data_IF_999755582349
#
_entry.id   IF_999755582349
#
_cell.length_a   1.000
_cell.length_b   1.000
_cell.length_c   1.000
_cell.angle_alpha   90.00
_cell.angle_beta   90.00
_cell.angle_gamma   90.00
#
_symmetry.space_group_name_H-M   'P 1'
#
loop_
_entity.id
_entity.type
_entity.pdbx_description
1 polymer ?
#
# COMPACT_ATOMS: atom_id res chain seq x y z
N UNK A 1 -16.94 8.02 28.30
CA UNK A 1 -15.58 8.61 27.77
C UNK A 1 -15.48 6.82 27.43
N UNK A 2 -15.20 6.67 25.78
CA UNK A 2 -15.17 5.33 25.14
C UNK A 2 -13.54 5.53 25.41
N UNK A 3 -12.81 4.38 25.89
CA UNK A 3 -11.82 3.88 25.99
C UNK A 3 -11.47 3.76 24.50
N UNK A 4 -10.40 4.63 23.90
CA UNK A 4 -9.69 4.48 22.19
C UNK A 4 -9.43 2.37 22.11
N UNK A 5 -10.47 1.86 21.81
CA UNK A 5 -9.87 0.64 21.56
C UNK A 5 -9.20 0.16 20.64
N UNK A 6 -7.94 -0.44 20.84
CA UNK A 6 -6.99 -0.45 20.23
C UNK A 6 -6.96 -1.24 19.04
N UNK A 7 -6.72 -0.74 17.63
CA UNK A 7 -6.95 -1.95 16.44
C UNK A 7 -6.15 -3.13 16.54
N UNK A 8 -5.46 -3.61 17.67
CA UNK A 8 -5.26 -4.94 17.92
C UNK A 8 -6.24 -5.86 18.17
N UNK A 9 -7.23 -5.02 19.09
CA UNK A 9 -8.11 -5.39 20.07
C UNK A 9 -8.79 -6.24 19.13
N UNK A 10 -9.05 -4.99 17.91
CA UNK A 10 -10.50 -5.15 17.69
C UNK A 10 -10.42 -6.17 16.42
N UNK A 11 -8.86 -5.73 15.78
CA UNK A 11 -8.82 -7.34 14.82
C UNK A 11 -8.17 -8.80 15.44
N UNK A 12 -8.20 -9.00 16.86
CA UNK A 12 -8.20 -9.74 17.40
C UNK A 12 -9.79 -10.53 17.40
N UNK A 13 -10.14 -9.21 18.47
CA UNK A 13 -11.84 -9.92 18.32
C UNK A 13 -12.84 -10.40 16.81
N UNK A 14 -12.46 -9.61 15.65
CA UNK A 14 -12.76 -9.90 14.16
C UNK A 14 -12.23 -11.42 13.91
N UNK A 15 -10.85 -11.58 13.90
CA UNK A 15 -9.87 -12.82 13.96
C UNK A 15 -11.48 -13.92 14.89
N UNK A 16 -12.15 -13.62 15.70
CA UNK A 16 -12.73 -14.78 16.38
C UNK A 16 -14.12 -14.65 16.30
N UNK A 17 -14.38 -13.99 15.19
CA UNK A 17 -15.91 -14.06 14.51
C UNK A 17 -17.04 -13.17 15.00
N UNK A 18 -16.43 -12.15 15.80
CA UNK A 18 -17.09 -10.47 16.36
C UNK A 18 -17.08 -9.70 14.85
N UNK A 19 -18.38 -9.77 14.45
CA UNK A 19 -18.79 -9.05 13.20
C UNK A 19 -18.75 -7.41 13.85
N UNK A 20 -19.06 -7.01 15.39
CA UNK A 20 -19.06 -5.96 15.56
C UNK A 20 -18.05 -5.05 15.88
N UNK A 21 -16.53 -6.18 15.72
CA UNK A 21 -15.36 -5.35 16.32
C UNK A 21 -15.32 -5.45 14.84
N UNK A 22 -15.49 -5.78 13.16
CA UNK A 22 -15.37 -4.95 12.45
C UNK A 22 -16.12 -3.81 11.69
N UNK A 23 -17.07 -3.75 12.30
CA UNK A 23 -17.63 -2.34 12.11
C UNK A 23 -17.02 -1.16 13.08
N UNK A 24 -16.56 -1.23 14.18
CA UNK A 24 -15.86 -0.16 15.21
C UNK A 24 -13.97 -0.46 14.52
N UNK A 25 -13.54 -1.27 13.71
CA UNK A 25 -12.26 -1.32 12.92
C UNK A 25 -12.38 -0.14 11.92
N UNK A 26 -13.40 -0.19 11.06
CA UNK A 26 -13.58 0.64 9.54
C UNK A 26 -13.38 1.91 9.93
N UNK A 27 -13.63 2.95 10.70
CA UNK A 27 -13.75 3.89 10.62
C UNK A 27 -12.18 4.43 11.59
N UNK A 28 -11.57 3.52 12.01
CA UNK A 28 -10.30 3.92 12.37
C UNK A 28 -8.84 3.02 11.49
N UNK A 29 -9.70 2.81 10.68
CA UNK A 29 -8.60 2.04 9.45
C UNK A 29 -8.77 2.86 8.07
N UNK A 30 -10.07 3.27 8.33
CA UNK A 30 -10.24 4.36 6.66
C UNK A 30 -9.42 5.73 7.09
N UNK A 31 -9.47 5.96 8.20
CA UNK A 31 -8.67 7.17 8.75
C UNK A 31 -7.25 7.32 8.01
N UNK A 32 -6.36 5.83 8.42
CA UNK A 32 -5.04 5.71 8.25
C UNK A 32 -4.96 5.48 6.65
N UNK A 33 -5.66 4.69 6.00
CA UNK A 33 -6.07 4.50 4.71
C UNK A 33 -5.86 5.78 4.02
N UNK A 34 -6.79 6.63 4.35
CA UNK A 34 -7.07 7.93 3.53
C UNK A 34 -5.68 8.67 3.99
N UNK A 35 -4.91 8.41 4.91
CA UNK A 35 -3.41 9.42 5.18
C UNK A 35 -2.52 8.83 4.08
N UNK A 36 -2.67 7.22 4.10
CA UNK A 36 -1.59 6.58 3.01
C UNK A 36 -1.90 6.88 1.69
N UNK A 37 -2.98 6.74 0.89
CA UNK A 37 -3.77 7.24 0.02
C UNK A 37 -3.05 8.25 -0.21
N UNK A 38 -3.29 9.68 0.76
CA UNK A 38 -2.90 11.17 0.49
C UNK A 38 -1.60 10.97 -0.25
N UNK A 39 -0.85 10.16 0.53
CA UNK A 39 0.75 10.07 0.44
C UNK A 39 0.69 10.19 -1.21
N UNK A 40 -0.12 9.15 -1.93
CA UNK A 40 0.42 8.33 -3.54
C UNK A 40 0.08 9.71 -4.73
N UNK A 41 -1.21 10.61 -3.98
CA UNK A 41 -2.21 11.49 -4.57
C UNK A 41 -1.81 12.88 -4.47
N UNK A 42 -0.99 12.98 -3.40
CA UNK A 42 -0.26 14.41 -3.00
C UNK A 42 0.03 15.56 -4.51
N UNK A 43 0.40 15.01 -5.33
CA UNK A 43 0.79 15.93 -6.72
C UNK A 43 -0.15 16.13 -7.31
N UNK A 44 -0.92 15.93 -7.55
CA UNK A 44 -2.04 16.30 -8.45
C UNK A 44 -3.38 17.14 -8.05
N UNK A 45 -3.95 18.22 -9.16
CA UNK A 45 -4.95 18.54 -8.86
C UNK A 45 -6.19 18.48 -8.30
N UNK A 46 -6.73 19.77 -8.24
CA UNK A 46 -8.11 19.77 -7.56
C UNK A 46 -9.49 18.29 -8.24
N UNK A 47 -9.86 17.59 -7.11
CA UNK A 47 -10.54 16.39 -7.77
C UNK A 47 -10.57 15.02 -7.13
N UNK A 48 -8.76 15.24 -5.88
CA UNK A 48 -8.71 13.69 -5.84
C UNK A 48 -9.05 13.38 -4.67
N UNK A 49 -10.12 13.79 -4.34
CA UNK A 49 -11.08 13.11 -2.84
C UNK A 49 -11.94 11.68 -3.20
N UNK A 50 -12.45 11.79 -4.65
CA UNK A 50 -13.12 10.70 -5.27
C UNK A 50 -12.18 9.83 -5.37
N UNK A 51 -11.01 10.11 -6.02
CA UNK A 51 -10.39 8.82 -6.24
C UNK A 51 -9.14 8.15 -4.89
N UNK A 52 -9.17 8.83 -3.87
CA UNK A 52 -8.33 8.62 -2.91
C UNK A 52 -9.18 7.60 -2.31
N UNK A 53 -10.82 7.99 -1.81
CA UNK A 53 -12.09 7.22 -1.37
C UNK A 53 -12.18 5.81 -2.58
N UNK A 54 -12.23 5.75 -3.93
CA UNK A 54 -12.28 4.57 -4.61
C UNK A 54 -10.99 4.04 -4.61
N UNK A 55 -9.78 4.20 -4.09
CA UNK A 55 -8.41 3.54 -3.65
C UNK A 55 -8.49 2.77 -2.80
N UNK A 56 -9.02 3.26 -1.41
CA UNK A 56 -8.95 2.72 0.12
C UNK A 56 -10.67 1.87 0.03
N UNK A 57 -11.33 2.28 -0.40
CA UNK A 57 -12.84 1.09 -1.06
C UNK A 57 -12.21 -0.38 -1.37
N UNK A 58 -11.30 0.08 -2.53
CA UNK A 58 -10.87 -1.04 -3.10
C UNK A 58 -9.74 -1.93 -2.32
N UNK A 59 -9.02 -1.19 -1.70
CA UNK A 59 -8.08 -1.82 -0.78
C UNK A 59 -8.88 -2.51 0.39
N UNK A 60 -9.52 -1.96 1.22
CA UNK A 60 -10.07 -2.54 1.87
C UNK A 60 -11.16 -3.89 1.53
N UNK A 61 -12.24 -3.92 0.69
CA UNK A 61 -12.74 -4.70 0.01
C UNK A 61 -11.52 -6.11 -0.13
N UNK A 62 -10.39 -5.46 -0.98
CA UNK A 62 -9.74 -7.04 -0.96
C UNK A 62 -8.97 -7.44 0.19
N UNK A 63 -8.66 -6.88 1.62
CA UNK A 63 -8.56 -6.67 3.00
C UNK A 63 -9.87 -7.31 3.50
N UNK A 64 -10.82 -7.29 3.43
CA UNK A 64 -11.73 -8.11 4.38
C UNK A 64 -11.77 -9.19 3.43
N UNK A 65 -11.74 -9.66 2.40
CA UNK A 65 -11.71 -10.83 1.58
C UNK A 65 -10.77 -11.90 1.63
N UNK A 66 -9.73 -11.55 2.41
CA UNK A 66 -8.80 -12.07 3.14
C UNK A 66 -8.77 -12.94 4.24
N UNK A 67 -10.11 -13.97 4.00
CA UNK A 67 -9.95 -15.35 5.16
C UNK A 67 -9.67 -16.12 5.89
N UNK A 68 -8.08 -16.47 4.96
CA UNK A 68 -7.23 -16.77 5.38
C UNK A 68 -6.30 -16.85 6.53
N UNK A 69 -6.45 -15.08 6.80
CA UNK A 69 -4.91 -14.06 7.68
C UNK A 69 -5.60 -14.21 8.56
N UNK A 70 -4.81 -14.59 9.50
CA UNK A 70 -4.70 -13.82 11.04
C UNK A 70 -4.32 -12.97 11.11
N UNK A 71 -5.08 -12.11 11.66
CA UNK A 71 -4.41 -10.32 12.36
C UNK A 71 -3.88 -10.97 13.48
N UNK A 72 -2.45 -10.43 13.42
CA UNK A 72 -2.17 -10.99 14.97
C UNK A 72 -2.04 -8.98 15.51
N UNK A 73 -1.69 -8.13 15.18
CA UNK A 73 -1.78 -6.74 15.57
C UNK A 73 -1.77 -5.58 14.34
N UNK A 74 -2.27 -4.22 14.62
CA UNK A 74 -1.67 -3.02 13.70
C UNK A 74 -1.17 -3.12 12.73
N UNK A 75 -0.08 -3.70 12.93
CA UNK A 75 1.26 -3.51 12.35
C UNK A 75 1.19 -4.26 11.19
N UNK A 76 0.92 -5.48 11.21
CA UNK A 76 0.83 -6.82 10.89
C UNK A 76 -0.13 -6.50 9.95
N UNK A 77 -1.91 -6.14 9.71
CA UNK A 77 -2.67 -5.66 9.25
C UNK A 77 -2.24 -4.48 8.10
N UNK A 78 -1.49 -3.44 8.51
CA UNK A 78 -0.84 -2.25 7.48
C UNK A 78 0.44 -2.77 6.94
N UNK A 79 0.56 -3.74 7.34
CA UNK A 79 1.59 -4.32 6.47
C UNK A 79 0.82 -5.19 5.19
N UNK A 80 0.15 -5.85 5.22
CA UNK A 80 -0.77 -6.52 4.34
C UNK A 80 -1.52 -5.49 3.84
N UNK A 81 -2.14 -4.07 4.08
CA UNK A 81 -2.71 -3.85 3.38
C UNK A 81 -1.69 -2.79 2.27
N UNK A 82 -0.56 -2.86 2.94
CA UNK A 82 0.96 -1.94 2.17
C UNK A 82 0.73 -2.50 0.57
N UNK A 83 0.86 -3.68 0.79
CA UNK A 83 0.90 -4.90 -0.32
C UNK A 83 -0.26 -5.07 -1.26
N UNK A 84 -1.39 -4.58 -0.83
CA UNK A 84 -3.11 -5.17 -1.29
C UNK A 84 -2.87 -3.08 -1.98
N UNK A 85 -2.35 -2.08 -1.62
CA UNK A 85 -2.46 -1.08 -1.56
C UNK A 85 -1.38 -0.41 -2.87
N UNK A 86 -0.16 -1.39 -2.71
CA UNK A 86 0.50 -0.88 -3.89
C UNK A 86 0.18 -1.86 -5.27
N UNK A 87 -0.13 -3.41 -4.95
CA UNK A 87 -0.77 -3.87 -6.10
C UNK A 87 -1.96 -3.11 -6.67
N UNK A 88 -2.90 -2.40 -5.80
CA UNK A 88 -4.16 -1.51 -6.86
C UNK A 88 -3.69 -0.61 -7.26
N UNK A 89 -2.52 0.40 -7.11
CA UNK A 89 -1.86 1.42 -7.52
C UNK A 89 -1.03 0.66 -8.97
N UNK A 90 -0.54 -0.05 -8.86
CA UNK A 90 0.17 -0.90 -9.97
C UNK A 90 -0.48 -0.63 -11.40
N UNK A 91 -1.88 -2.04 -10.84
CA UNK A 91 -2.76 -2.74 -11.68
C UNK A 91 -3.02 -1.10 -12.58
N UNK A 92 -3.70 -0.45 -11.90
CA UNK A 92 -4.10 0.87 -11.98
C UNK A 92 -3.09 1.58 -12.91
N UNK A 93 -2.12 2.05 -13.00
CA UNK A 93 -0.90 2.25 -13.47
C UNK A 93 -0.46 1.48 -14.93
N UNK A 94 -0.94 0.71 -15.12
CA UNK A 94 -0.48 -0.54 -15.89
C UNK A 94 -1.70 -0.68 -16.93
N UNK A 95 -2.50 -0.74 -16.67
CA UNK A 95 -3.90 -0.41 -17.28
C UNK A 95 -4.12 0.81 -18.43
N UNK A 96 -3.60 2.19 -17.55
CA UNK A 96 -3.75 3.42 -18.65
C UNK A 96 -2.66 3.27 -18.83
N UNK A 97 -1.71 2.59 -18.94
CA UNK A 97 -0.59 2.66 -19.89
C UNK A 97 -1.12 1.53 -21.26
N UNK A 98 -2.12 0.67 -20.90
CA UNK A 98 -2.92 -0.58 -21.76
C UNK A 98 -3.33 0.53 -23.08
N UNK A 99 -4.49 1.13 -22.20
CA UNK A 99 -5.63 2.12 -23.13
C UNK A 99 -5.01 3.20 -24.41
N UNK A 100 -3.76 3.67 -23.50
CA UNK A 100 -3.18 4.58 -24.46
C UNK A 100 -2.35 3.62 -25.47
N UNK A 101 -2.30 2.56 -25.62
CA UNK A 101 -1.31 1.69 -27.10
C UNK A 101 -2.82 0.97 -28.13
N UNK A 102 -4.21 1.63 -27.82
CA UNK A 102 -5.21 0.73 -28.56
C UNK A 102 -5.90 -0.65 -28.27
N UNK A 103 -5.81 -0.99 -26.97
CA UNK A 103 -6.79 -1.96 -26.83
C UNK A 103 -7.67 -1.57 -25.97
N UNK A 104 -8.57 -1.91 -26.80
CA UNK A 104 -10.31 -2.23 -26.65
C UNK A 104 -10.48 -2.87 -25.76
N UNK A 105 -10.97 -2.51 -24.47
CA UNK A 105 -11.41 -3.26 -22.97
C UNK A 105 -12.89 -2.36 -22.97
N UNK A 106 -14.04 -2.81 -22.90
CA UNK A 106 -14.77 -2.04 -22.31
C UNK A 106 -15.52 -3.16 -21.00
N UNK A 107 -14.47 -2.59 -20.01
CA UNK A 107 -14.65 -2.60 -18.83
C UNK A 107 -15.11 -1.25 -17.93
N UNK A 108 -16.49 -0.86 -17.31
CA UNK A 108 -16.05 0.35 -16.55
C UNK A 108 -15.36 -0.48 -15.43
N UNK A 109 -14.50 0.23 -15.76
CA UNK A 109 -13.07 0.23 -14.67
C UNK A 109 -12.86 1.51 -14.00
N UNK A 110 -13.04 1.09 -12.49
CA UNK A 110 -12.37 2.14 -11.76
C UNK A 110 -11.49 3.12 -11.81
N UNK A 111 -10.60 2.93 -13.08
CA UNK A 111 -9.97 3.77 -14.00
C UNK A 111 -10.82 4.97 -14.16
N UNK A 112 -11.44 4.93 -14.73
CA UNK A 112 -12.29 6.40 -15.10
C UNK A 112 -12.38 7.16 -13.56
N UNK A 113 -12.06 7.02 -12.74
CA UNK A 113 -12.44 7.46 -11.34
C UNK A 113 -11.23 7.82 -10.63
N UNK A 114 -9.78 7.10 -10.97
CA UNK A 114 -8.54 7.17 -10.34
C UNK A 114 -7.94 7.64 -11.75
N UNK A 115 -7.68 9.20 -11.52
CA UNK A 115 -7.05 9.75 -12.49
C UNK A 115 -5.45 9.89 -11.98
N UNK A 116 -4.57 8.74 -12.03
CA UNK A 116 -3.34 9.00 -11.39
C UNK A 116 -2.54 9.62 -13.32
N UNK A 117 -1.61 10.73 -12.76
CA UNK A 117 -0.86 11.39 -14.05
C UNK A 117 0.20 10.39 -14.76
N UNK A 118 0.47 10.25 -16.24
CA UNK A 118 1.08 9.68 -17.05
C UNK A 118 2.51 9.23 -16.38
N UNK A 119 2.59 10.47 -16.27
CA UNK A 119 4.31 10.60 -15.32
C UNK A 119 4.76 9.85 -14.27
N UNK A 120 3.09 9.97 -13.41
CA UNK A 120 3.14 9.07 -12.14
C UNK A 120 2.87 7.46 -12.34
N UNK A 121 2.24 7.26 -13.24
CA UNK A 121 1.57 5.72 -13.86
C UNK A 121 3.21 5.28 -13.88
N UNK A 122 4.29 5.62 -15.07
CA UNK A 122 5.18 4.96 -15.59
C UNK A 122 6.35 5.21 -14.25
N UNK A 123 6.81 6.13 -13.35
CA UNK A 123 6.91 6.18 -12.33
C UNK A 123 6.90 5.17 -10.85
N UNK A 124 5.48 4.60 -11.24
CA UNK A 124 5.21 3.79 -10.25
C UNK A 124 5.75 1.84 -10.67
N UNK A 125 4.84 2.30 -12.12
CA UNK A 125 5.38 1.26 -12.55
C UNK A 125 7.21 1.09 -12.52
N UNK A 126 8.27 1.64 -12.88
CA UNK A 126 9.71 1.72 -12.94
C UNK A 126 9.92 1.21 -11.42
N UNK A 127 9.35 1.73 -10.53
CA UNK A 127 9.38 1.54 -9.16
C UNK A 127 9.40 0.10 -8.73
N UNK A 128 8.08 -0.06 -8.80
CA UNK A 128 7.39 -1.75 -8.77
C UNK A 128 8.34 -2.94 -9.08
N UNK A 129 8.88 -2.46 -11.00
CA UNK A 129 10.02 -3.42 -11.19
C UNK A 129 11.35 -3.63 -10.70
N UNK A 130 11.66 -2.33 -10.03
CA UNK A 130 12.64 -1.92 -9.06
C UNK A 130 12.65 -3.01 -7.94
N UNK A 131 11.56 -3.14 -7.34
CA UNK A 131 11.34 -3.78 -6.41
C UNK A 131 11.34 -4.84 -6.49
N UNK A 132 10.87 -5.62 -7.63
CA UNK A 132 11.13 -6.78 -7.97
C UNK A 132 12.28 -7.63 -8.16
N UNK A 133 13.01 -6.53 -8.52
CA UNK A 133 14.13 -6.92 -9.21
C UNK A 133 15.06 -6.98 -7.54
N UNK A 134 14.78 -5.77 -6.80
CA UNK A 134 15.94 -6.06 -5.31
C UNK A 134 14.83 -6.73 -4.28
N UNK A 135 13.55 -7.88 -4.45
CA UNK A 135 13.32 -8.95 -3.87
C UNK A 135 14.19 -9.85 -4.41
N UNK A 136 14.49 -10.32 -5.26
CA UNK A 136 15.44 -11.38 -5.52
C UNK A 136 16.59 -10.76 -5.40
N UNK A 137 17.59 -10.05 -5.04
CA UNK A 137 18.83 -9.85 -4.27
C UNK A 137 18.55 -9.44 -3.00
N UNK A 138 17.58 -9.11 -2.48
CA UNK A 138 17.52 -8.89 -0.78
C UNK A 138 15.65 -8.25 -0.48
N UNK A 139 15.06 -9.68 -0.08
CA UNK A 139 13.62 -9.49 0.07
C UNK A 139 13.07 -8.88 0.74
N UNK A 140 14.28 -9.01 2.16
CA UNK A 140 14.12 -8.13 3.10
C UNK A 140 14.29 -6.67 3.12
N UNK A 141 15.11 -6.33 2.15
CA UNK A 141 15.24 -4.58 1.89
C UNK A 141 13.97 -4.28 1.15
N UNK A 142 13.07 -5.16 -0.27
CA UNK A 142 12.13 -4.82 -0.84
C UNK A 142 11.42 -4.88 -0.01
N UNK A 143 11.10 -5.33 1.58
CA UNK A 143 10.07 -5.60 2.30
C UNK A 143 10.02 -4.30 2.89
N UNK A 144 10.82 -4.25 3.57
CA UNK A 144 11.44 -2.64 4.22
C UNK A 144 10.71 -1.39 3.36
N UNK A 145 11.08 -1.46 1.94
CA UNK A 145 10.47 -0.37 1.22
C UNK A 145 9.24 -0.29 1.36
N UNK A 146 8.35 -1.28 0.94
CA UNK A 146 7.16 -1.91 1.18
C UNK A 146 6.11 -1.50 2.23
N UNK A 147 6.40 -1.76 3.24
CA UNK A 147 6.21 -1.39 4.85
C UNK A 147 6.49 -0.11 5.04
N UNK A 148 7.22 0.69 4.42
CA UNK A 148 7.78 1.81 4.85
C UNK A 148 6.97 3.16 3.92
N UNK A 149 7.19 2.63 2.49
CA UNK A 149 6.95 3.63 1.42
C UNK A 149 4.88 3.48 1.10
N UNK A 150 4.64 2.23 1.04
CA UNK A 150 3.72 2.27 0.50
C UNK A 150 2.43 1.85 1.91
N UNK A 151 3.31 1.50 2.96
CA UNK A 151 2.54 0.82 4.43
C UNK A 151 2.55 2.46 5.15
N UNK A 152 2.94 3.28 4.88
CA UNK A 152 3.51 4.39 5.98
C UNK A 152 3.92 3.38 7.07
N UNK A 153 4.13 2.45 7.38
CA UNK A 153 5.28 2.07 8.52
C UNK A 153 5.99 3.22 9.37
N UNK A 154 5.97 3.45 10.59
CA UNK A 154 6.95 4.20 11.56
C UNK A 154 8.52 2.73 11.07
N UNK A 155 9.69 3.08 11.69
CA UNK A 155 10.89 2.48 11.67
C UNK A 155 10.73 1.09 12.86
N UNK A 156 9.93 1.44 14.08
CA UNK A 156 9.51 0.60 15.01
C UNK A 156 8.31 -0.43 14.66
N UNK A 157 7.19 0.39 13.78
CA UNK A 157 6.67 -0.99 13.38
C UNK A 157 6.55 -1.84 12.45
N UNK A 158 7.47 -1.28 11.43
CA UNK A 158 8.73 -2.13 10.78
C UNK A 158 9.67 -3.31 11.51
N UNK A 159 9.79 -2.79 12.06
CA UNK A 159 10.68 -3.29 13.15
C UNK A 159 10.02 -4.64 13.58
N UNK A 160 8.87 -4.76 13.82
CA UNK A 160 7.98 -5.63 14.77
C UNK A 160 7.14 -6.53 13.67
N UNK A 161 6.98 -5.66 12.45
CA UNK A 161 6.68 -6.75 11.07
C UNK A 161 7.63 -7.69 10.90
N UNK A 162 9.08 -7.45 10.49
CA UNK A 162 10.20 -8.04 10.41
C UNK A 162 10.72 -8.71 11.13
N UNK A 163 10.69 -8.39 12.45
CA UNK A 163 11.24 -9.32 13.45
C UNK A 163 12.75 -8.65 13.46
N UNK A 164 12.81 -7.60 13.30
CA UNK A 164 14.46 -7.40 13.18
C UNK A 164 14.52 -5.72 14.22
N UNK A 165 15.67 -5.65 14.19
CA UNK A 165 15.94 -4.07 15.35
C UNK A 165 15.85 -3.05 14.18
N UNK A 166 15.28 -2.20 14.68
CA UNK A 166 15.26 -0.56 14.47
C UNK A 166 16.42 0.03 13.69
N UNK A 167 17.81 -0.16 13.74
CA UNK A 167 18.87 -0.19 13.89
C UNK A 167 18.94 -0.84 11.99
N UNK A 168 18.70 -2.09 11.95
CA UNK A 168 18.47 -3.03 10.85
C UNK A 168 17.48 -2.17 9.71
N UNK A 169 16.02 -1.76 10.41
CA UNK A 169 15.42 -1.65 9.49
C UNK A 169 16.02 -0.02 8.81
N UNK A 170 16.38 0.89 9.53
CA UNK A 170 16.66 2.30 9.17
C UNK A 170 18.48 1.79 8.12
N UNK A 171 19.08 1.27 8.34
CA UNK A 171 20.18 0.62 7.70
C UNK A 171 19.53 0.11 6.23
N UNK A 172 18.83 -0.66 6.46
CA UNK A 172 17.98 -1.29 4.76
C UNK A 172 17.20 -0.46 4.19
N UNK A 173 16.77 0.46 4.77
CA UNK A 173 15.65 1.64 4.12
C UNK A 173 16.97 2.53 3.44
N UNK A 174 18.23 3.11 4.04
CA UNK A 174 19.26 3.74 3.64
C UNK A 174 19.41 2.89 2.26
N UNK A 175 19.79 1.90 2.44
CA UNK A 175 20.51 0.94 1.30
C UNK A 175 19.47 0.82 0.00
N UNK A 176 18.43 0.32 0.45
CA UNK A 176 17.06 0.62 -0.62
C UNK A 176 16.89 1.23 -1.59
N UNK A 177 16.77 2.65 -0.78
CA UNK A 177 16.48 3.73 -1.31
C UNK A 177 18.32 4.14 -2.52
N UNK A 178 18.86 4.10 -1.91
CA UNK A 178 20.29 4.36 -2.88
C UNK A 178 20.04 3.27 -4.22
N UNK A 179 19.96 2.04 -3.83
CA UNK A 179 19.78 1.22 -4.80
C UNK A 179 18.66 1.19 -5.46
N UNK A 180 17.58 1.95 -5.05
CA UNK A 180 16.71 2.11 -5.70
C UNK A 180 16.21 3.48 -6.77
N UNK A 181 17.08 4.54 -6.48
CA UNK A 181 17.40 5.72 -6.81
C UNK A 181 18.21 5.36 -8.10
N UNK A 182 19.07 4.69 -8.05
CA UNK A 182 20.17 4.28 -9.45
C UNK A 182 19.29 3.49 -10.32
N UNK A 183 18.44 2.62 -9.72
CA UNK A 183 17.81 1.37 -11.04
C UNK A 183 16.59 2.04 -11.64
N UNK A 184 16.35 3.07 -10.92
CA UNK A 184 15.07 3.61 -11.88
C UNK A 184 15.35 4.64 -12.37
N UNK A 185 16.83 5.64 -12.65
CA UNK A 185 16.73 6.52 -13.36
C UNK A 185 17.43 5.38 -14.58
N UNK A 186 18.36 4.58 -14.28
CA UNK A 186 19.16 3.67 -15.25
C UNK A 186 18.22 2.78 -16.18
N UNK A 187 16.12 3.01 -15.80
CA UNK A 187 15.26 2.08 -16.21
C UNK A 187 14.59 3.00 -17.58
N UNK A 188 15.00 4.29 -17.36
CA UNK A 188 14.11 5.63 -17.95
C UNK A 188 15.13 5.88 -19.62
N UNK A 189 16.11 5.19 -19.63
CA UNK A 189 16.99 5.48 -20.94
C UNK A 189 16.70 4.46 -22.05
#
# INVERSE_FOLDING_TARGET
>A
MSVPQDITELLICWNNGDQTALEKLLPLVEKELHRLAHIYMRREHTGHTLQTTALINETFLRLVDQKRVKWQNRAHFFGIAAQIMRRVLINYARDRHREKRGGHAVQISLSEVVLVSNEKSAELIALDEALERLALIDERKSRVVELRYFGGLSVEETAEVLGVSTITVNRDWKMARAWLSREVRHGSD
#
